data_IF_033062119688
#
_entry.id   IF_033062119688
#
_cell.length_a   1.000
_cell.length_b   1.000
_cell.length_c   1.000
_cell.angle_alpha   90.00
_cell.angle_beta   90.00
_cell.angle_gamma   90.00
#
_symmetry.space_group_name_H-M   'P 1'
#
loop_
_entity.id
_entity.type
_entity.pdbx_description
1 polymer ?
#
# COMPACT_ATOMS: atom_id res chain seq x y z
N UNK A 1 17.29 -20.91 -18.95
CA UNK A 1 17.29 -20.82 -17.51
C UNK A 1 16.87 -20.16 -16.27
N UNK A 2 17.68 -18.59 -16.41
CA UNK A 2 17.35 -17.21 -15.72
C UNK A 2 15.99 -16.97 -15.86
N UNK A 3 15.58 -16.54 -17.16
CA UNK A 3 14.32 -16.22 -17.65
C UNK A 3 13.17 -17.22 -17.15
N UNK A 4 13.17 -18.59 -17.11
CA UNK A 4 12.34 -20.06 -16.67
C UNK A 4 12.08 -19.96 -15.23
N UNK A 5 13.23 -19.82 -14.81
CA UNK A 5 13.42 -19.53 -13.42
C UNK A 5 12.78 -18.12 -13.11
N UNK A 6 12.56 -16.68 -13.31
CA UNK A 6 11.83 -16.04 -12.79
C UNK A 6 10.45 -16.11 -13.58
N UNK A 7 10.16 -16.51 -14.56
CA UNK A 7 8.76 -17.10 -14.59
C UNK A 7 7.97 -17.64 -13.94
N UNK A 8 8.77 -18.87 -13.18
CA UNK A 8 8.31 -19.53 -12.14
C UNK A 8 7.76 -19.09 -11.49
N UNK A 9 8.93 -17.99 -10.53
CA UNK A 9 8.74 -17.44 -9.27
C UNK A 9 7.63 -16.33 -9.20
N UNK A 10 7.06 -15.71 -10.77
CA UNK A 10 6.34 -14.71 -11.27
C UNK A 10 4.68 -15.36 -10.71
N UNK A 11 4.96 -16.88 -11.55
CA UNK A 11 3.32 -17.47 -11.25
C UNK A 11 3.35 -18.34 -9.70
N UNK A 12 4.12 -18.69 -9.08
CA UNK A 12 4.17 -19.04 -7.73
C UNK A 12 4.16 -17.84 -6.92
N UNK A 13 4.53 -16.58 -6.83
CA UNK A 13 3.89 -15.38 -6.43
C UNK A 13 2.40 -14.72 -6.47
N UNK A 14 1.86 -15.21 -7.21
CA UNK A 14 0.58 -14.30 -8.33
C UNK A 14 -0.06 -15.16 -7.18
N UNK A 15 0.16 -16.98 -6.90
CA UNK A 15 -0.90 -18.02 -6.43
C UNK A 15 -0.43 -17.65 -5.06
N UNK A 16 0.81 -17.27 -4.39
CA UNK A 16 1.18 -17.05 -3.01
C UNK A 16 0.18 -15.81 -2.65
N UNK A 17 0.55 -14.90 -3.19
CA UNK A 17 -0.52 -13.55 -3.01
C UNK A 17 -1.80 -13.20 -3.05
N UNK A 18 -2.17 -14.11 -3.92
CA UNK A 18 -3.70 -14.23 -4.79
C UNK A 18 -3.87 -12.97 -5.53
N UNK A 19 -2.54 -12.72 -6.60
CA UNK A 19 -2.13 -11.32 -6.78
C UNK A 19 -2.96 -11.80 -8.48
N UNK A 20 -3.06 -11.07 -9.51
CA UNK A 20 -3.14 -10.70 -10.56
C UNK A 20 -1.97 -10.55 -11.50
N UNK A 21 -1.19 -9.85 -10.84
CA UNK A 21 -0.05 -9.38 -11.53
C UNK A 21 0.90 -9.21 -10.22
N UNK A 22 2.25 -9.78 -10.87
CA UNK A 22 3.43 -9.61 -9.79
C UNK A 22 4.81 -9.49 -10.52
N UNK A 23 5.75 -8.34 -9.42
CA UNK A 23 7.05 -7.84 -9.65
C UNK A 23 7.77 -8.06 -8.73
N UNK A 24 8.85 -8.93 -9.02
CA UNK A 24 10.03 -9.41 -8.19
C UNK A 24 11.31 -9.10 -8.28
N UNK A 25 11.21 -8.39 -9.50
CA UNK A 25 12.99 -7.58 -9.60
C UNK A 25 13.43 -6.52 -8.54
N UNK A 26 12.45 -6.01 -7.82
CA UNK A 26 12.94 -5.04 -6.80
C UNK A 26 13.45 -5.84 -5.59
N UNK A 27 14.73 -4.93 -5.00
CA UNK A 27 15.55 -5.61 -4.28
C UNK A 27 15.29 -5.04 -2.51
N UNK A 28 14.51 -4.47 -2.75
CA UNK A 28 13.84 -4.77 -1.27
C UNK A 28 12.70 -3.87 -0.87
N UNK A 29 11.72 -4.47 0.14
CA UNK A 29 10.62 -4.09 0.51
C UNK A 29 10.34 -2.27 0.26
N UNK A 30 11.59 -1.20 0.67
CA UNK A 30 11.41 -0.20 0.99
C UNK A 30 11.39 -0.22 -0.55
N UNK A 31 12.03 -0.60 -1.93
CA UNK A 31 12.21 -0.33 -3.03
C UNK A 31 10.71 -0.83 -3.36
N UNK A 32 10.08 -1.49 -3.31
CA UNK A 32 8.59 -1.86 -3.49
C UNK A 32 7.48 -0.85 -3.48
N UNK A 33 8.04 -0.30 -2.06
CA UNK A 33 6.81 0.89 -1.78
C UNK A 33 7.25 2.20 -2.55
N UNK A 34 8.52 2.55 -2.56
CA UNK A 34 9.10 3.64 -3.41
C UNK A 34 8.89 3.74 -5.13
N UNK A 35 8.87 2.33 -5.78
CA UNK A 35 8.17 2.16 -7.18
C UNK A 35 6.96 1.97 -7.01
N UNK A 36 5.88 1.69 -6.22
CA UNK A 36 4.64 1.71 -5.91
C UNK A 36 4.39 3.48 -6.06
N UNK A 37 4.68 4.40 -4.99
CA UNK A 37 4.83 5.69 -4.67
C UNK A 37 5.06 6.68 -6.26
N UNK A 38 6.01 6.39 -6.84
CA UNK A 38 6.73 6.63 -7.90
C UNK A 38 5.68 6.32 -8.97
N UNK A 39 4.66 5.48 -9.13
CA UNK A 39 4.15 4.58 -10.43
C UNK A 39 2.76 5.48 -9.89
N UNK A 40 2.41 5.73 -9.14
CA UNK A 40 0.85 6.05 -8.22
C UNK A 40 1.27 8.04 -8.85
N UNK A 41 2.06 8.60 -8.24
CA UNK A 41 2.30 9.61 -8.78
C UNK A 41 2.48 10.14 -10.47
N UNK A 42 3.31 9.41 -11.12
CA UNK A 42 3.29 8.94 -12.32
C UNK A 42 2.17 8.74 -13.39
N UNK A 43 1.09 8.15 -12.55
CA UNK A 43 -0.04 7.83 -13.58
C UNK A 43 -1.16 8.76 -12.89
N UNK A 44 -1.24 9.49 -12.03
CA UNK A 44 -1.65 10.64 -11.31
C UNK A 44 -2.03 11.84 -12.50
N UNK A 45 -0.17 12.04 -13.17
CA UNK A 45 0.20 13.45 -13.66
C UNK A 45 -0.06 12.64 -15.20
N UNK A 46 0.07 11.47 -15.62
CA UNK A 46 -0.30 10.78 -16.98
C UNK A 46 -1.79 11.37 -17.46
N UNK A 47 -2.64 10.88 -16.15
CA UNK A 47 -4.09 10.81 -16.51
C UNK A 47 -4.71 12.47 -16.83
N UNK A 48 -4.31 13.14 -16.13
CA UNK A 48 -4.27 14.82 -16.76
C UNK A 48 -3.36 15.99 -16.99
N UNK A 49 -2.55 15.57 -18.04
CA UNK A 49 -1.35 16.01 -18.82
C UNK A 49 -1.45 17.44 -18.75
N UNK A 50 -2.71 18.00 -18.63
CA UNK A 50 -2.73 19.52 -18.74
C UNK A 50 -2.93 20.68 -17.55
N UNK A 51 -2.31 19.83 -16.60
CA UNK A 51 -2.07 20.04 -15.55
C UNK A 51 -0.73 20.51 -14.91
N UNK A 52 -0.37 21.26 -14.20
CA UNK A 52 0.78 21.08 -13.54
C UNK A 52 1.55 19.66 -12.98
N UNK A 53 2.23 19.30 -12.98
CA UNK A 53 2.72 17.88 -11.93
C UNK A 53 2.67 18.35 -10.68
N UNK A 54 1.92 17.14 -10.16
CA UNK A 54 1.28 17.18 -8.71
C UNK A 54 2.31 15.98 -7.77
N UNK A 55 2.21 16.08 -6.82
CA UNK A 55 2.42 15.46 -5.46
C UNK A 55 1.11 14.32 -5.15
N UNK A 56 1.35 13.20 -4.54
CA UNK A 56 0.07 12.97 -4.18
C UNK A 56 -0.23 13.50 -2.76
N UNK A 57 -1.78 14.10 -3.42
CA UNK A 57 -2.82 14.39 -1.91
C UNK A 57 -2.55 13.88 -0.60
N UNK A 58 -4.09 13.86 -0.03
CA UNK A 58 -3.84 13.21 1.23
C UNK A 58 -3.87 11.68 1.29
N UNK A 59 -2.72 11.65 2.26
CA UNK A 59 -2.40 9.59 2.44
C UNK A 59 -2.79 9.33 4.13
N UNK A 60 -3.27 8.43 4.03
CA UNK A 60 -3.56 7.81 5.08
C UNK A 60 -2.69 6.57 5.24
N UNK A 61 -2.11 6.73 6.42
CA UNK A 61 -1.26 5.47 7.27
C UNK A 61 -1.48 5.04 8.28
N UNK A 62 -0.50 4.26 8.80
CA UNK A 62 -0.13 3.73 10.14
C UNK A 62 1.07 4.70 10.78
N UNK A 63 0.78 5.69 12.11
CA UNK A 63 1.91 6.17 12.75
C UNK A 63 3.12 5.41 13.07
N UNK A 64 4.27 5.89 12.68
CA UNK A 64 5.20 5.32 13.00
C UNK A 64 5.55 4.87 14.52
N UNK A 65 5.13 5.79 15.54
CA UNK A 65 4.89 5.71 16.97
C UNK A 65 3.93 4.26 17.47
N UNK A 66 3.08 4.01 16.52
CA UNK A 66 2.16 3.09 17.12
C UNK A 66 2.52 2.28 15.90
N UNK A 67 3.59 1.62 15.35
CA UNK A 67 4.28 0.65 14.89
C UNK A 67 4.10 0.71 13.40
N UNK A 68 3.51 1.84 13.09
CA UNK A 68 3.55 1.96 11.44
C UNK A 68 5.06 1.44 11.05
N UNK A 69 5.00 1.20 9.41
CA UNK A 69 6.23 0.80 9.13
C UNK A 69 7.17 2.47 8.38
N UNK A 70 8.30 2.35 8.61
CA UNK A 70 9.43 3.30 8.37
C UNK A 70 9.30 3.96 6.61
N UNK A 71 9.25 2.78 5.87
CA UNK A 71 8.95 3.11 4.54
C UNK A 71 7.88 3.70 4.31
N UNK A 72 6.68 3.42 4.47
CA UNK A 72 5.58 4.04 4.49
C UNK A 72 5.03 5.54 5.26
N UNK A 73 6.11 5.90 5.56
CA UNK A 73 6.07 7.02 6.56
C UNK A 73 7.01 8.63 5.63
N UNK A 74 6.57 10.03 5.81
CA UNK A 74 6.91 11.02 5.26
C UNK A 74 8.37 11.55 5.57
N UNK A 75 9.29 10.45 6.47
CA UNK A 75 10.22 10.51 6.76
C UNK A 75 11.13 9.55 5.97
N UNK A 76 10.35 8.44 5.60
CA UNK A 76 11.12 7.71 5.13
C UNK A 76 10.69 7.54 2.77
N UNK A 77 10.64 6.69 2.52
CA UNK A 77 10.04 6.92 1.34
C UNK A 77 8.55 7.00 0.48
N UNK A 78 8.20 7.41 1.63
CA UNK A 78 7.04 8.38 0.63
C UNK A 78 7.22 10.14 0.64
N UNK A 79 8.41 10.47 1.64
CA UNK A 79 9.01 12.09 1.57
C UNK A 79 8.65 12.68 -0.18
N UNK A 80 9.55 12.54 -0.99
CA UNK A 80 9.70 12.47 -2.19
C UNK A 80 8.07 12.86 -3.27
N UNK A 81 7.12 12.11 -2.86
CA UNK A 81 5.71 11.81 -3.17
C UNK A 81 4.30 12.00 -2.67
N UNK A 82 4.31 12.85 -1.92
CA UNK A 82 3.47 13.44 -1.37
C UNK A 82 3.82 14.98 -1.11
N UNK A 83 2.47 16.01 -1.11
CA UNK A 83 2.17 16.96 -0.96
C UNK A 83 2.30 17.80 0.18
N UNK A 84 2.78 18.62 0.29
CA UNK A 84 2.79 19.68 1.62
C UNK A 84 1.82 21.00 1.55
N UNK A 85 0.99 20.90 2.83
CA UNK A 85 -0.21 21.64 2.91
C UNK A 85 0.62 23.29 2.80
N UNK A 86 0.21 24.32 2.21
CA UNK A 86 0.95 25.64 1.83
C UNK A 86 0.71 26.28 3.01
N UNK A 87 -0.29 25.85 3.85
CA UNK A 87 -1.01 26.98 4.76
C UNK A 87 -0.10 26.43 6.20
N UNK A 88 -0.01 25.23 6.32
CA UNK A 88 0.32 24.76 7.43
C UNK A 88 1.91 24.32 7.46
N UNK A 89 2.06 24.16 6.06
CA UNK A 89 3.99 23.86 5.81
C UNK A 89 4.16 21.75 6.10
N UNK A 90 2.94 21.53 6.23
CA UNK A 90 2.79 20.14 6.74
C UNK A 90 2.54 19.00 5.55
N UNK A 91 3.28 17.75 5.67
CA UNK A 91 2.70 16.85 4.66
C UNK A 91 1.87 16.39 5.23
N UNK A 92 1.08 16.48 3.37
CA UNK A 92 -0.60 15.82 3.48
C UNK A 92 -0.83 14.38 3.65
N UNK A 93 -0.23 13.97 5.24
CA UNK A 93 -0.73 12.69 6.36
C UNK A 93 -1.48 12.87 6.96
N UNK A 94 -2.58 11.88 7.04
CA UNK A 94 -3.08 11.86 8.41
C UNK A 94 -2.94 10.11 8.59
N UNK A 95 -3.04 9.69 10.27
CA UNK A 95 -2.73 8.97 10.83
C UNK A 95 -4.10 7.94 11.03
N UNK A 96 -3.91 6.74 10.80
CA UNK A 96 -5.07 5.91 11.65
C UNK A 96 -5.06 6.51 13.16
N UNK A 97 -6.42 6.37 13.30
CA UNK A 97 -6.49 6.57 14.72
C UNK A 97 -6.53 4.87 15.63
N UNK A 98 -6.14 5.21 16.63
CA UNK A 98 -5.95 4.00 17.58
C UNK A 98 -6.86 3.87 18.67
N UNK A 99 -7.19 2.63 19.02
CA UNK A 99 -8.51 2.61 20.35
C UNK A 99 -7.71 2.87 21.77
N UNK A 100 -8.41 3.70 22.21
CA UNK A 100 -7.67 4.06 23.34
C UNK A 100 -6.87 3.09 24.05
N UNK A 101 -7.42 2.24 24.70
CA UNK A 101 -6.91 1.10 25.38
C UNK A 101 -6.23 0.10 24.59
N UNK A 102 -5.70 0.12 23.25
CA UNK A 102 -4.68 -0.81 22.73
C UNK A 102 -4.18 0.60 21.55
N UNK A 103 -2.60 0.41 21.89
CA UNK A 103 -2.54 1.65 20.61
C UNK A 103 -1.91 1.16 19.42
N UNK A 104 -1.93 -0.04 19.47
CA UNK A 104 -1.86 -1.21 18.17
C UNK A 104 -2.81 -1.54 17.36
N UNK A 105 -3.77 -1.39 18.16
CA UNK A 105 -5.49 -1.48 17.00
C UNK A 105 -6.01 -0.17 16.69
N UNK A 106 -6.35 -0.15 15.38
CA UNK A 106 -7.12 0.94 14.32
C UNK A 106 -8.70 0.79 15.43
N UNK A 107 -8.89 2.32 15.59
CA UNK A 107 -9.81 2.88 16.02
C UNK A 107 -10.74 2.76 14.56
N UNK A 108 -11.59 1.93 14.17
CA UNK A 108 -12.33 1.59 12.80
C UNK A 108 -13.38 3.09 12.96
N UNK A 109 -14.08 3.11 14.02
CA UNK A 109 -15.03 4.25 13.60
C UNK A 109 -14.54 5.69 13.81
N UNK A 110 -13.53 5.85 14.16
CA UNK A 110 -12.70 7.48 14.19
C UNK A 110 -11.84 7.28 12.92
N UNK A 111 -11.79 6.41 12.37
CA UNK A 111 -10.70 5.97 11.16
C UNK A 111 -11.96 6.60 9.91
N UNK A 112 -12.74 5.89 9.86
CA UNK A 112 -14.38 6.25 8.46
C UNK A 112 -13.82 7.77 8.79
N UNK A 113 -14.53 8.54 9.72
CA UNK A 113 -14.51 9.58 10.11
C UNK A 113 -13.45 10.67 9.59
N UNK A 114 -12.24 9.95 9.56
CA UNK A 114 -10.97 10.74 8.72
C UNK A 114 -11.03 10.74 7.27
N UNK A 115 -11.56 9.30 7.11
CA UNK A 115 -11.71 8.69 5.44
C UNK A 115 -12.95 9.68 4.50
N UNK A 116 -13.71 10.13 5.35
CA UNK A 116 -14.91 10.89 4.97
C UNK A 116 -14.19 12.09 4.87
N UNK A 117 -13.62 13.15 6.04
CA UNK A 117 -13.34 14.18 5.81
C UNK A 117 -11.52 14.67 5.10
N UNK A 118 -11.09 13.96 4.91
CA UNK A 118 -9.79 14.05 4.49
C UNK A 118 -10.00 13.31 2.98
N UNK A 119 -10.33 12.47 2.52
CA UNK A 119 -10.77 12.04 0.74
C UNK A 119 -9.20 11.18 0.75
N UNK A 120 -8.57 10.90 1.34
CA UNK A 120 -7.32 10.11 1.13
C UNK A 120 -7.19 9.87 -0.41
N UNK A 121 -6.19 10.46 -0.96
CA UNK A 121 -5.91 9.81 -2.48
C UNK A 121 -5.07 7.93 -2.65
N UNK A 122 -4.60 8.07 -1.75
CA UNK A 122 -3.94 6.90 -1.27
C UNK A 122 -3.89 6.27 0.55
N UNK A 123 -4.50 4.88 0.52
CA UNK A 123 -4.33 4.68 1.66
C UNK A 123 -3.43 3.05 2.09
N UNK A 124 -2.74 3.49 3.02
CA UNK A 124 -1.33 2.43 3.05
C UNK A 124 -1.93 1.77 4.56
N UNK A 125 -2.27 0.12 4.79
CA UNK A 125 -2.39 -0.89 5.84
C UNK A 125 -1.05 -1.10 5.98
N UNK A 126 -0.33 -1.52 7.03
CA UNK A 126 0.44 -2.14 7.55
C UNK A 126 1.11 -1.91 8.04
N UNK A 127 2.21 -2.77 9.11
CA UNK A 127 3.09 -2.00 10.27
C UNK A 127 4.26 -2.77 10.41
N UNK A 128 5.70 -2.24 11.14
CA UNK A 128 6.59 -2.76 11.48
C UNK A 128 6.14 -4.00 13.19
N UNK A 129 4.88 -3.25 13.96
CA UNK A 129 4.58 -3.70 14.91
C UNK A 129 3.28 -4.87 14.54
N UNK A 130 3.07 -5.69 14.30
CA UNK A 130 1.63 -6.48 13.90
C UNK A 130 1.51 -7.48 14.87
N UNK A 131 0.18 -6.51 15.58
CA UNK A 131 -0.42 -7.49 17.06
C UNK A 131 -1.71 -8.24 16.45
N UNK A 132 -2.13 -7.75 15.35
CA UNK A 132 -3.85 -7.28 14.84
C UNK A 132 -3.61 -8.00 13.43
N UNK A 133 -4.84 -8.47 12.90
CA UNK A 133 -4.73 -7.54 11.41
C UNK A 133 -5.48 -6.15 11.58
N UNK A 134 -5.03 -5.96 10.31
CA UNK A 134 -5.61 -4.54 9.56
C UNK A 134 -6.98 -4.62 9.30
N UNK A 135 -7.75 -3.92 9.87
CA UNK A 135 -9.06 -3.72 9.20
C UNK A 135 -9.58 -3.37 8.08
N UNK A 136 -8.81 -3.84 7.25
CA UNK A 136 -8.81 -3.43 5.61
C UNK A 136 -10.20 -4.05 5.04
N UNK A 137 -10.85 -5.02 4.89
CA UNK A 137 -12.45 -4.96 4.75
C UNK A 137 -13.17 -4.57 4.87
N UNK A 138 -13.25 -3.94 6.63
CA UNK A 138 -14.24 -2.74 7.38
C UNK A 138 -14.50 -1.56 6.28
N UNK A 139 -12.60 -1.12 6.26
CA UNK A 139 -12.41 0.50 5.73
C UNK A 139 -12.45 0.28 4.13
N UNK A 140 -12.17 -0.60 3.55
CA UNK A 140 -12.58 -0.34 2.17
C UNK A 140 -14.13 -0.53 1.95
N UNK A 141 -15.36 -1.47 2.87
CA UNK A 141 -15.86 -1.03 2.22
C UNK A 141 -16.82 0.27 2.37
N UNK A 142 -16.59 1.11 3.60
CA UNK A 142 -16.81 2.09 3.87
C UNK A 142 -15.95 2.93 2.83
N UNK A 143 -14.83 2.77 2.05
CA UNK A 143 -14.30 3.70 0.96
C UNK A 143 -15.24 3.94 0.03
N UNK A 144 -15.63 2.43 -0.52
CA UNK A 144 -16.54 2.00 -1.52
C UNK A 144 -17.98 2.80 -1.48
N UNK A 145 -18.61 2.61 -0.48
CA UNK A 145 -19.83 3.02 -0.01
C UNK A 145 -20.15 4.54 0.07
N UNK A 146 -18.80 5.09 0.77
CA UNK A 146 -18.75 7.01 -0.05
C UNK A 146 -18.07 7.10 -1.04
N UNK A 147 -17.79 6.72 -1.76
CA UNK A 147 -17.42 6.72 -3.21
C UNK A 147 -15.69 7.64 -3.06
N UNK A 148 -15.25 7.28 -2.20
CA UNK A 148 -13.50 7.99 -2.46
C UNK A 148 -13.10 6.97 -3.06
N UNK A 149 -12.55 8.42 -4.12
CA UNK A 149 -11.37 7.67 -4.94
C UNK A 149 -9.83 7.64 -4.16
N UNK A 150 -9.97 6.27 -3.75
CA UNK A 150 -8.34 6.24 -3.50
C UNK A 150 -7.88 4.54 -3.90
N UNK A 151 -6.55 4.77 -3.83
CA UNK A 151 -5.76 3.46 -4.01
C UNK A 151 -5.37 2.87 -2.76
N UNK A 152 -5.58 1.77 -2.82
CA UNK A 152 -5.93 1.34 -1.42
C UNK A 152 -4.49 -0.29 -1.24
N UNK A 153 -3.15 0.36 -0.27
CA UNK A 153 -2.15 -0.92 -0.09
C UNK A 153 -2.30 -1.28 0.86
N UNK A 154 -1.48 -2.74 1.21
CA UNK A 154 -1.33 -3.33 2.35
C UNK A 154 0.40 -3.29 1.98
N UNK A 155 1.08 -2.68 2.69
CA UNK A 155 2.94 -3.10 3.09
C UNK A 155 2.85 -3.84 4.08
N UNK A 156 2.75 -5.18 3.53
CA UNK A 156 3.05 -6.63 3.94
C UNK A 156 4.56 -6.98 4.46
N UNK A 157 5.71 -5.88 4.68
CA UNK A 157 6.53 -5.97 4.98
C UNK A 157 7.16 -7.15 6.02
N UNK A 158 6.54 -7.19 6.90
CA UNK A 158 7.24 -7.86 8.22
C UNK A 158 5.88 -8.97 8.41
N UNK A 159 5.08 -8.90 7.39
CA UNK A 159 3.48 -10.32 7.38
C UNK A 159 3.75 -10.90 6.17
N UNK A 160 4.41 -10.85 5.25
CA UNK A 160 4.67 -11.31 4.00
C UNK A 160 4.23 -12.87 3.98
N UNK A 161 4.64 -13.43 4.82
CA UNK A 161 4.72 -15.12 5.08
C UNK A 161 3.67 -15.50 5.45
N UNK A 162 2.56 -14.30 6.24
CA UNK A 162 1.72 -15.36 6.97
C UNK A 162 0.67 -14.86 6.05
N UNK A 163 0.47 -14.14 4.92
CA UNK A 163 -0.59 -14.29 3.64
C UNK A 163 -1.29 -16.01 3.94
N UNK A 164 -2.48 -15.54 4.42
CA UNK A 164 -3.23 -17.17 3.84
C UNK A 164 -4.37 -17.15 4.75
N UNK A 165 -5.26 -17.75 5.03
CA UNK A 165 -6.45 -18.24 6.23
C UNK A 165 -6.12 -18.19 7.95
N UNK A 166 -4.84 -18.13 8.02
CA UNK A 166 -4.48 -18.31 9.47
C UNK A 166 -3.95 -16.58 9.77
N UNK A 167 -3.62 -15.71 8.80
CA UNK A 167 -3.67 -14.48 9.34
C UNK A 167 -4.75 -13.59 8.31
N UNK A 168 -4.16 -13.14 7.40
CA UNK A 168 -4.92 -12.10 6.41
C UNK A 168 -4.82 -12.27 5.16
N UNK A 169 -5.84 -12.11 4.01
CA UNK A 169 -5.53 -11.87 2.23
C UNK A 169 -5.58 -10.78 1.77
N UNK A 170 -5.25 -9.47 1.87
CA UNK A 170 -5.71 -8.32 1.51
C UNK A 170 -6.27 -8.06 -0.16
N UNK A 171 -5.41 -8.82 -0.46
CA UNK A 171 -6.35 -8.65 -2.31
C UNK A 171 -8.13 -9.05 -1.93
N UNK A 172 -8.11 -10.34 -0.96
CA UNK A 172 -9.83 -11.01 -0.84
C UNK A 172 -10.91 -9.49 -0.09
N UNK A 173 -10.00 -8.99 0.64
CA UNK A 173 -10.41 -8.02 1.80
C UNK A 173 -10.33 -6.75 1.05
N UNK A 174 -10.12 -6.45 -0.09
CA UNK A 174 -10.15 -5.45 -1.19
C UNK A 174 -9.05 -4.54 -1.34
N UNK A 175 -7.62 -4.62 -0.65
CA UNK A 175 -6.40 -3.90 -1.14
C UNK A 175 -6.26 -4.10 -2.79
N UNK A 176 -5.79 -3.69 -3.34
CA UNK A 176 -5.63 -3.48 -4.83
C UNK A 176 -3.86 -3.73 -4.96
N UNK A 177 -2.85 -3.09 -4.21
CA UNK A 177 -1.60 -3.38 -4.08
C UNK A 177 -1.05 -4.07 -2.47
N UNK A 178 -0.77 -4.81 -2.91
CA UNK A 178 0.65 -5.62 -1.76
C UNK A 178 1.67 -5.35 -1.97
N UNK A 179 2.61 -5.08 -0.99
CA UNK A 179 4.28 -4.97 -0.95
C UNK A 179 4.41 -5.26 -0.04
N UNK A 180 6.09 -6.37 -0.06
CA UNK A 180 6.36 -6.98 0.83
C UNK A 180 7.96 -6.90 0.85
N UNK A 181 8.57 -7.43 1.99
CA UNK A 181 10.39 -8.04 1.68
C UNK A 181 10.27 -9.39 1.91
N UNK A 182 11.01 -9.90 1.50
CA UNK A 182 10.90 -11.48 1.21
C UNK A 182 12.52 -12.08 2.29
N UNK A 183 12.53 -11.14 2.97
CA UNK A 183 13.68 -12.28 3.80
C UNK A 183 13.39 -11.55 5.71
N UNK A 184 12.10 -11.34 6.14
CA UNK A 184 11.33 -11.12 7.16
C UNK A 184 11.00 -12.77 7.43
N UNK A 185 9.26 -12.79 7.38
CA UNK A 185 8.45 -13.39 7.79
C UNK A 185 8.43 -14.54 6.49
N UNK A 186 8.84 -14.20 5.26
CA UNK A 186 8.67 -15.40 4.15
C UNK A 186 9.88 -15.94 4.14
N UNK A 187 10.69 -16.05 5.01
CA UNK A 187 11.89 -16.64 4.79
C UNK A 187 12.72 -17.05 3.63
N UNK A 188 12.91 -15.91 2.63
CA UNK A 188 13.23 -16.29 1.18
C UNK A 188 14.73 -15.22 1.60
N UNK A 189 15.43 -14.91 0.04
CA UNK A 189 16.43 -13.98 0.19
C UNK A 189 16.14 -12.56 0.63
N UNK A 190 17.11 -11.83 0.79
CA UNK A 190 16.86 -9.85 0.69
C UNK A 190 16.43 -9.76 -0.74
N UNK A 191 15.04 -9.42 -1.22
CA UNK A 191 14.47 -8.61 -1.94
C UNK A 191 12.82 -8.57 -1.30
N UNK A 192 12.47 -7.13 -2.75
CA UNK A 192 11.04 -6.89 -2.20
C UNK A 192 10.60 -7.77 -3.49
N UNK A 193 8.67 -7.49 -3.18
CA UNK A 193 7.84 -8.04 -3.97
C UNK A 193 6.57 -6.64 -4.19
N UNK A 194 6.54 -7.01 -5.15
CA UNK A 194 4.83 -5.93 -5.27
C UNK A 194 3.71 -6.94 -6.07
N UNK A 195 2.51 -7.24 -5.45
CA UNK A 195 1.66 -7.64 -6.06
C UNK A 195 0.55 -6.87 -6.55
N UNK A 196 -0.69 -6.83 -7.82
CA UNK A 196 -1.21 -6.02 -8.26
C UNK A 196 -2.76 -6.59 -8.10
N UNK A 197 -3.84 -6.53 -7.92
CA UNK A 197 -5.12 -6.87 -8.41
C UNK A 197 -5.83 -6.33 -9.36
N UNK A 198 -5.28 -6.00 -10.32
CA UNK A 198 -5.50 -5.39 -11.54
C UNK A 198 -5.82 -6.33 -12.79
N UNK A 199 -6.76 -5.84 -13.77
CA UNK A 199 -6.72 -6.52 -14.94
C UNK A 199 -6.65 -5.85 -16.25
N UNK A 200 -6.42 -6.04 -17.48
CA UNK A 200 -6.41 -5.13 -18.94
C UNK A 200 -7.13 -4.20 -19.04
N UNK A 201 -8.60 -4.32 -18.55
CA UNK A 201 -9.97 -3.47 -18.44
C UNK A 201 -10.06 -3.32 -17.58
N UNK A 202 -9.55 -2.81 -16.35
CA UNK A 202 -9.46 -2.17 -15.22
C UNK A 202 -8.96 -0.74 -15.91
N UNK A 203 -9.43 0.44 -15.13
CA UNK A 203 -8.98 1.79 -15.52
C UNK A 203 -7.33 2.20 -15.12
N UNK A 204 -6.97 1.33 -13.88
CA UNK A 204 -5.75 1.25 -13.16
C UNK A 204 -4.83 0.37 -14.00
N UNK A 205 -4.89 -0.14 -14.63
CA UNK A 205 -4.37 -1.21 -15.51
C UNK A 205 -2.53 0.05 -15.97
N UNK A 206 -2.61 0.92 -16.34
CA UNK A 206 -1.37 1.78 -16.43
C UNK A 206 -0.93 1.68 -15.30
N UNK A 207 -1.43 2.04 -14.20
CA UNK A 207 -0.59 1.95 -13.31
C UNK A 207 0.26 0.84 -12.75
N UNK A 208 0.06 -0.23 -13.10
CA UNK A 208 0.90 -1.70 -13.51
C UNK A 208 1.69 -1.74 -14.33
N UNK A 209 1.07 -0.92 -15.54
CA UNK A 209 1.82 -0.79 -16.71
C UNK A 209 3.40 0.03 -16.50
N UNK A 210 3.34 1.08 -15.05
CA UNK A 210 4.01 2.21 -14.82
C UNK A 210 5.25 1.54 -13.59
N UNK A 211 4.54 0.26 -12.90
CA UNK A 211 5.30 -0.15 -11.65
C UNK A 211 6.10 -1.04 -12.29
N UNK A 212 5.70 -2.08 -13.75
CA UNK A 212 6.57 -3.25 -13.95
C UNK A 212 7.81 -2.02 -15.09
#
# INVERSE_FOLDING_TARGET
>A
FIGEVEALLVEEMKKFLGASQVETRVTSGQMSNTAVFSALMDFKNRVDRKRTPQRLGWVMNNHIVRGGHLSAQPMGALHDYIAVDPVTEKQMVVNFPVCADDPYRIDTEAAKLLLAQYRPEFVIFGKSMVLYKEPVAELVSFIREQGIRTTVMYDMAHVLGLIGDHFQKPFEEGAEIVTGSTHKTFFGPQRGVIGVNYKPEDLKWGLWETIE
#
